data_IF_778493056422
#
_entry.id   IF_778493056422
#
_cell.length_a   1.000
_cell.length_b   1.000
_cell.length_c   1.000
_cell.angle_alpha   90.00
_cell.angle_beta   90.00
_cell.angle_gamma   90.00
#
_symmetry.space_group_name_H-M   'P 1'
#
loop_
_entity.id
_entity.type
_entity.pdbx_description
1 polymer ?
#
# COMPACT_ATOMS: atom_id res chain seq x y z
N UNK A 1 68.18 23.21 44.40
CA UNK A 1 68.31 24.59 43.37
C UNK A 1 68.05 23.90 41.66
N UNK A 2 67.52 25.12 41.37
CA UNK A 2 66.87 24.81 39.89
C UNK A 2 65.82 24.04 39.67
N UNK A 3 64.11 24.67 39.57
CA UNK A 3 63.75 25.79 38.49
C UNK A 3 63.53 25.64 37.28
N UNK A 4 62.40 25.65 37.13
CA UNK A 4 61.87 25.76 35.53
C UNK A 4 61.87 24.38 34.39
N UNK A 5 60.61 24.17 33.73
CA UNK A 5 59.59 24.67 33.02
C UNK A 5 58.49 23.97 33.22
N UNK A 6 57.18 23.42 33.51
CA UNK A 6 55.79 24.61 32.90
C UNK A 6 55.53 23.95 31.59
N UNK A 7 54.14 24.02 31.31
CA UNK A 7 53.58 23.94 30.39
C UNK A 7 53.18 21.97 29.14
N UNK A 8 52.12 21.31 30.14
CA UNK A 8 51.51 20.76 29.30
C UNK A 8 50.29 20.69 29.75
N UNK A 9 49.40 21.82 30.02
CA UNK A 9 47.70 22.30 30.06
C UNK A 9 47.84 22.79 28.95
N UNK A 10 46.72 22.03 27.70
CA UNK A 10 45.72 23.15 26.97
C UNK A 10 46.40 21.90 25.54
N UNK A 11 45.55 21.14 25.55
CA UNK A 11 45.01 20.96 24.02
C UNK A 11 43.83 19.43 24.61
N UNK A 12 43.06 20.17 25.28
CA UNK A 12 41.84 19.15 25.19
C UNK A 12 40.75 20.70 24.24
N UNK A 13 41.17 20.60 23.23
CA UNK A 13 40.21 21.51 22.20
C UNK A 13 39.39 20.49 20.99
N UNK A 14 38.40 20.10 21.67
CA UNK A 14 37.25 19.86 20.96
C UNK A 14 37.31 19.13 19.36
N UNK A 15 37.08 17.85 19.88
CA UNK A 15 36.74 16.99 18.28
C UNK A 15 34.80 17.09 18.85
N UNK A 16 34.12 18.22 18.98
CA UNK A 16 33.25 18.48 19.08
C UNK A 16 32.45 18.22 17.93
N UNK A 17 33.21 17.20 17.10
CA UNK A 17 32.20 16.92 15.80
C UNK A 17 31.16 16.86 15.71
N UNK A 18 30.14 17.81 15.83
CA UNK A 18 28.72 17.34 15.18
C UNK A 18 28.69 15.91 13.96
N UNK A 19 28.79 14.79 14.95
CA UNK A 19 28.21 13.81 14.60
C UNK A 19 26.53 14.08 14.37
N UNK A 20 25.99 15.25 13.73
CA UNK A 20 24.68 14.78 13.15
C UNK A 20 24.68 13.01 12.68
N UNK A 21 24.11 12.05 14.06
CA UNK A 21 23.64 11.73 13.13
C UNK A 21 22.70 11.58 12.28
N UNK A 22 23.09 11.34 11.34
CA UNK A 22 22.00 10.92 10.00
C UNK A 22 22.24 9.30 10.25
N UNK A 23 21.24 9.21 11.45
CA UNK A 23 20.48 7.80 11.97
C UNK A 23 19.54 7.70 10.64
N UNK A 24 19.74 7.79 9.44
CA UNK A 24 18.61 7.43 8.55
C UNK A 24 18.19 5.82 9.35
N UNK A 25 17.07 6.00 9.74
CA UNK A 25 16.01 5.02 10.77
C UNK A 25 16.29 3.98 9.59
N UNK A 26 16.85 2.73 9.37
CA UNK A 26 16.95 1.99 8.73
C UNK A 26 15.90 1.25 7.85
N UNK A 27 15.52 1.82 7.06
CA UNK A 27 14.29 1.26 5.92
C UNK A 27 14.07 0.18 5.93
N UNK A 28 13.05 -0.46 6.87
CA UNK A 28 12.98 -2.13 7.13
C UNK A 28 11.75 -2.30 5.74
N UNK A 29 12.20 -3.49 5.37
CA UNK A 29 11.45 -4.07 4.20
C UNK A 29 10.84 -5.28 5.14
N UNK A 30 9.19 -5.44 5.21
CA UNK A 30 8.56 -6.18 5.81
C UNK A 30 8.14 -6.81 4.61
N UNK A 31 8.05 -8.02 4.73
CA UNK A 31 7.04 -8.97 3.78
C UNK A 31 5.47 -9.08 4.35
N UNK A 32 4.19 -8.82 3.88
CA UNK A 32 3.31 -8.64 3.89
C UNK A 32 1.94 -9.57 3.68
N UNK A 33 1.48 -10.03 4.38
CA UNK A 33 0.52 -10.93 3.54
C UNK A 33 -1.09 -10.67 4.50
N UNK A 34 -2.08 -11.30 3.58
CA UNK A 34 -3.66 -11.44 4.24
C UNK A 34 -4.68 -11.54 3.58
N UNK A 35 -5.60 -11.22 3.91
CA UNK A 35 -7.04 -11.19 3.07
C UNK A 35 -8.02 -9.91 3.47
N UNK A 36 -8.60 -9.87 2.09
CA UNK A 36 -9.74 -8.90 1.88
C UNK A 36 -10.92 -9.17 1.56
N UNK A 37 -11.99 -9.21 1.91
CA UNK A 37 -13.31 -9.27 1.92
C UNK A 37 -14.34 -8.31 1.96
N UNK A 38 -15.43 -8.42 0.88
CA UNK A 38 -16.46 -7.57 0.73
C UNK A 38 -16.99 -7.46 -0.43
N UNK A 39 -17.88 -6.51 -0.81
CA UNK A 39 -18.72 -6.30 -1.99
C UNK A 39 -18.03 -5.20 -3.27
N UNK A 40 -17.73 -5.72 -3.83
CA UNK A 40 -17.34 -4.88 -5.40
C UNK A 40 -18.58 -4.66 -5.87
N UNK A 41 -18.93 -3.42 -5.98
CA UNK A 41 -20.02 -2.83 -7.42
C UNK A 41 -19.73 -2.49 -8.60
N UNK A 42 -20.29 -3.27 -9.51
CA UNK A 42 -20.26 -2.86 -10.87
C UNK A 42 -20.65 -1.71 -11.33
N UNK A 43 -20.45 -0.37 -11.80
CA UNK A 43 -21.25 0.97 -11.84
C UNK A 43 -21.47 1.21 -13.34
N UNK A 44 -22.26 1.26 -13.89
CA UNK A 44 -22.88 1.59 -15.26
C UNK A 44 -23.05 3.09 -15.59
N UNK A 45 -22.82 3.11 -17.13
CA UNK A 45 -23.00 4.70 -17.48
C UNK A 45 -24.97 4.67 -18.07
N UNK A 46 -25.06 5.50 -18.23
CA UNK A 46 -26.80 6.06 -18.69
C UNK A 46 -26.44 5.36 -19.78
N UNK A 47 -25.63 4.90 -20.85
CA UNK A 47 -26.28 3.78 -21.92
C UNK A 47 -25.99 2.26 -21.33
N UNK A 48 -25.86 1.57 -20.13
CA UNK A 48 -25.50 0.49 -19.82
C UNK A 48 -24.30 -0.68 -19.67
N UNK A 49 -23.65 0.61 -20.46
CA UNK A 49 -21.49 0.01 -19.96
C UNK A 49 -21.32 0.03 -19.03
N UNK A 50 -20.16 -0.98 -18.56
CA UNK A 50 -19.69 -0.69 -17.18
C UNK A 50 -18.32 0.52 -17.42
N UNK A 51 -18.56 1.09 -16.37
CA UNK A 51 -17.16 1.96 -16.22
C UNK A 51 -16.74 1.92 -15.44
N UNK A 52 -17.22 1.53 -14.14
CA UNK A 52 -16.07 1.46 -13.15
C UNK A 52 -16.19 -0.03 -12.21
N UNK A 53 -15.35 -0.25 -11.14
CA UNK A 53 -15.98 -1.01 -10.28
C UNK A 53 -15.59 -0.04 -8.47
N UNK A 54 -16.42 -0.12 -8.05
CA UNK A 54 -16.82 0.57 -6.74
C UNK A 54 -16.54 -1.01 -4.94
N UNK A 55 -15.60 -0.30 -4.71
CA UNK A 55 -15.55 -1.11 -3.08
C UNK A 55 -15.58 -0.13 -1.99
N UNK A 56 -16.39 -0.26 -0.97
CA UNK A 56 -16.77 0.53 0.29
C UNK A 56 -16.56 -0.57 1.66
N UNK A 57 -15.69 -0.19 2.31
CA UNK A 57 -15.93 -1.15 3.32
C UNK A 57 -15.71 -2.30 3.59
N UNK A 58 -14.40 -2.78 2.68
CA UNK A 58 -14.11 -3.96 2.29
C UNK A 58 -13.31 -4.63 4.13
N UNK A 59 -13.26 -5.73 4.59
CA UNK A 59 -12.49 -5.72 5.38
C UNK A 59 -11.13 -6.61 5.11
N UNK A 60 -10.05 -5.99 5.86
CA UNK A 60 -8.62 -6.22 5.68
C UNK A 60 -8.16 -6.86 6.99
N UNK A 61 -7.35 -7.73 6.67
CA UNK A 61 -6.83 -8.95 7.90
C UNK A 61 -5.54 -9.51 7.39
N UNK A 62 -5.07 -9.86 8.09
CA UNK A 62 -3.12 -10.07 8.28
C UNK A 62 -2.17 -9.21 8.37
N UNK A 63 -1.47 -9.03 7.98
CA UNK A 63 -0.37 -8.03 8.40
C UNK A 63 -0.93 -7.01 8.72
N UNK A 64 -2.44 -6.26 7.69
CA UNK A 64 -2.94 -4.80 7.96
C UNK A 64 -4.18 -5.75 8.27
N UNK A 65 -4.92 -4.32 9.22
CA UNK A 65 -6.38 -4.86 10.02
C UNK A 65 -6.90 -3.67 10.14
N UNK A 66 -8.12 -3.85 9.35
CA UNK A 66 -9.24 -2.35 9.36
C UNK A 66 -9.63 -2.63 8.17
N UNK A 67 -10.16 -1.61 7.43
CA UNK A 67 -10.58 -1.31 6.25
C UNK A 67 -10.52 -0.96 5.46
N UNK A 68 -10.98 -0.92 4.00
CA UNK A 68 -10.29 -0.60 2.45
C UNK A 68 -11.91 -0.16 1.73
N UNK A 69 -11.63 1.21 0.92
CA UNK A 69 -12.28 1.47 0.12
C UNK A 69 -11.49 1.77 -1.48
N UNK A 70 -12.30 0.85 -2.46
CA UNK A 70 -11.60 1.76 -3.98
C UNK A 70 -12.57 1.91 -4.81
N UNK A 71 -11.63 3.24 -5.46
CA UNK A 71 -12.49 3.37 -6.55
C UNK A 71 -11.59 2.87 -8.24
N UNK A 72 -12.04 2.42 -8.88
CA UNK A 72 -11.60 1.29 -9.98
C UNK A 72 -12.16 1.62 -11.53
N UNK A 73 -11.70 2.80 -12.10
CA UNK A 73 -12.28 2.89 -13.70
C UNK A 73 -11.44 1.62 -14.67
N UNK A 74 -12.66 1.16 -15.56
CA UNK A 74 -12.29 0.56 -15.90
C UNK A 74 -11.69 1.45 -17.16
N UNK A 75 -10.46 0.90 -18.04
CA UNK A 75 -9.72 1.29 -19.06
C UNK A 75 -10.06 1.17 -20.37
N UNK A 76 -10.55 -0.36 -20.35
CA UNK A 76 -10.78 -1.21 -21.25
C UNK A 76 -11.18 -2.74 -21.49
N UNK A 77 -12.00 -3.12 -22.27
CA UNK A 77 -12.49 -5.00 -22.09
C UNK A 77 -12.00 -5.11 -23.12
N UNK A 78 -11.49 -6.33 -23.27
CA UNK A 78 -10.86 -7.74 -24.05
C UNK A 78 -11.83 -8.12 -24.32
N UNK A 79 -11.91 -8.45 -26.07
CA UNK A 79 -12.90 -9.39 -26.69
C UNK A 79 -13.24 -10.76 -25.89
N UNK A 80 -12.23 -11.28 -25.22
CA UNK A 80 -12.62 -12.25 -24.27
C UNK A 80 -13.45 -12.45 -23.00
N UNK A 81 -13.65 -10.82 -23.02
CA UNK A 81 -14.28 -10.24 -21.69
C UNK A 81 -13.65 -9.77 -20.57
N UNK A 82 -12.36 -9.98 -20.55
CA UNK A 82 -11.36 -9.32 -19.62
C UNK A 82 -11.19 -7.69 -19.24
N UNK A 83 -11.90 -7.79 -18.08
CA UNK A 83 -11.61 -5.94 -18.14
C UNK A 83 -10.08 -5.47 -17.36
N UNK A 84 -10.19 -4.53 -17.86
CA UNK A 84 -8.87 -3.98 -17.31
C UNK A 84 -9.01 -2.82 -16.76
N UNK A 85 -8.50 -2.57 -15.51
CA UNK A 85 -9.04 -1.16 -14.65
C UNK A 85 -7.58 -0.46 -13.89
N UNK A 86 -7.88 0.66 -13.80
CA UNK A 86 -6.90 1.37 -13.01
C UNK A 86 -7.13 2.58 -12.22
N UNK A 87 -6.94 2.67 -10.50
CA UNK A 87 -7.41 3.10 -9.99
C UNK A 87 -6.87 3.24 -8.74
N UNK A 88 -7.56 3.51 -7.88
CA UNK A 88 -6.25 3.62 -6.35
C UNK A 88 -7.63 3.01 -5.09
N UNK A 89 -7.02 2.38 -4.45
CA UNK A 89 -7.62 2.03 -2.64
C UNK A 89 -6.91 2.96 -1.65
N UNK A 90 -8.15 3.65 -0.67
CA UNK A 90 -7.29 3.99 0.77
C UNK A 90 -7.77 2.53 1.79
N UNK A 91 -6.43 2.29 2.69
CA UNK A 91 -6.62 1.59 3.88
C UNK A 91 -6.75 2.30 5.25
N UNK A 92 -7.51 2.00 5.66
CA UNK A 92 -7.25 2.11 6.98
C UNK A 92 -7.56 1.26 8.24
N UNK A 93 -7.02 1.76 9.20
CA UNK A 93 -7.10 0.76 10.29
C UNK A 93 -8.50 0.84 11.05
N UNK A 94 -8.65 -0.43 12.03
CA UNK A 94 -9.81 -0.46 12.92
C UNK A 94 -10.28 0.94 13.52
N UNK A 95 -9.77 1.82 13.83
CA UNK A 95 -10.00 3.04 14.45
C UNK A 95 -10.38 4.20 13.05
N UNK A 96 -10.27 3.89 11.94
CA UNK A 96 -10.99 4.65 10.61
C UNK A 96 -9.31 5.21 10.32
N UNK A 97 -8.43 5.95 10.88
CA UNK A 97 -7.37 6.63 10.04
C UNK A 97 -6.89 5.76 8.92
N UNK A 98 -6.64 6.55 8.25
CA UNK A 98 -6.01 6.02 6.63
C UNK A 98 -4.11 5.83 7.26
N UNK A 99 -4.19 4.45 6.86
CA UNK A 99 -2.75 3.32 6.79
C UNK A 99 -1.93 4.08 5.95
N UNK A 100 -2.78 4.23 3.97
CA UNK A 100 -1.49 4.49 3.34
C UNK A 100 -3.04 4.48 1.94
N UNK A 101 -2.29 5.18 0.78
CA UNK A 101 -3.20 5.27 -0.76
C UNK A 101 -2.35 4.45 -1.40
N UNK A 102 -3.17 3.67 -2.28
CA UNK A 102 -2.13 3.40 -3.57
C UNK A 102 -2.83 3.91 -4.85
N UNK A 103 -1.75 3.69 -5.87
CA UNK A 103 -1.93 3.31 -7.53
C UNK A 103 -1.94 1.76 -7.93
N UNK A 104 -3.34 1.79 -8.69
CA UNK A 104 -3.65 0.10 -8.80
C UNK A 104 -3.74 -0.11 -10.52
N UNK A 105 -3.34 -1.06 -10.78
CA UNK A 105 -3.38 -1.55 -11.93
C UNK A 105 -4.12 -3.11 -12.12
N UNK A 106 -5.12 -3.63 -12.20
CA UNK A 106 -5.36 -4.78 -12.54
C UNK A 106 -6.50 -5.25 -13.50
N UNK A 107 -6.57 -6.49 -13.92
CA UNK A 107 -7.60 -7.15 -14.19
C UNK A 107 -8.53 -7.90 -13.36
N UNK A 108 -9.87 -8.44 -14.14
CA UNK A 108 -10.88 -9.22 -13.47
C UNK A 108 -11.17 -9.88 -14.98
N UNK A 109 -11.45 -10.98 -14.92
CA UNK A 109 -12.00 -12.06 -16.14
C UNK A 109 -13.38 -12.20 -15.90
N UNK A 110 -14.00 -12.49 -17.17
CA UNK A 110 -15.32 -12.84 -17.42
C UNK A 110 -15.62 -14.28 -16.36
N UNK A 111 -15.09 -14.92 -15.97
CA UNK A 111 -15.78 -15.53 -14.52
C UNK A 111 -15.27 -15.17 -13.10
N UNK A 112 -14.79 -13.94 -13.43
CA UNK A 112 -14.22 -12.88 -11.96
C UNK A 112 -13.65 -13.61 -11.29
N UNK A 113 -12.21 -13.80 -11.84
CA UNK A 113 -10.58 -14.46 -11.14
C UNK A 113 -10.45 -12.84 -11.50
N UNK A 114 -10.05 -12.17 -10.42
CA UNK A 114 -8.87 -10.75 -9.82
C UNK A 114 -7.80 -10.85 -10.06
N UNK A 115 -6.60 -10.31 -10.46
CA UNK A 115 -5.31 -9.64 -9.83
C UNK A 115 -5.39 -8.44 -10.21
N UNK A 116 -5.05 -7.69 -9.24
CA UNK A 116 -4.65 -6.22 -9.09
C UNK A 116 -3.55 -6.03 -8.24
N UNK A 117 -2.33 -5.30 -9.33
CA UNK A 117 -1.20 -4.67 -8.61
C UNK A 117 -1.15 -3.72 -7.36
N UNK A 118 -0.89 -3.12 -6.53
CA UNK A 118 -1.28 -1.96 -5.61
C UNK A 118 0.58 -1.64 -5.43
N UNK A 119 0.73 -0.21 -6.04
CA UNK A 119 1.93 0.46 -5.69
C UNK A 119 1.58 1.91 -4.59
N UNK A 120 1.97 1.57 -3.44
CA UNK A 120 1.69 2.23 -2.93
C UNK A 120 2.18 4.03 -2.86
N UNK A 121 0.97 5.00 -2.36
CA UNK A 121 2.03 6.47 -3.05
C UNK A 121 1.85 7.35 -1.67
N UNK A 122 1.11 7.23 -0.97
CA UNK A 122 1.14 7.95 0.70
C UNK A 122 1.23 6.99 1.65
N UNK A 123 1.50 7.69 2.84
CA UNK A 123 1.69 7.03 4.64
C UNK A 123 2.88 6.11 4.31
N UNK A 124 3.08 4.73 3.36
CA UNK A 124 4.05 4.13 3.20
C UNK A 124 4.81 4.29 1.96
N UNK A 125 5.24 2.97 2.10
CA UNK A 125 5.97 2.62 0.25
C UNK A 125 6.00 1.14 0.67
N UNK A 126 6.19 0.66 -0.84
CA UNK A 126 6.04 -0.57 -1.06
C UNK A 126 4.99 -1.15 -2.28
N UNK A 127 5.09 -2.19 -2.35
CA UNK A 127 3.89 -2.70 -3.62
C UNK A 127 3.46 -4.05 -2.90
N UNK A 128 2.04 -4.15 -2.98
CA UNK A 128 1.48 -6.07 -3.21
C UNK A 128 0.68 -5.90 -4.54
N UNK A 129 0.35 -7.60 -4.47
CA UNK A 129 -0.78 -7.59 -5.33
C UNK A 129 -2.03 -8.18 -4.42
N UNK A 130 -3.10 -8.42 -4.93
CA UNK A 130 -3.97 -8.80 -4.55
C UNK A 130 -4.87 -9.88 -5.93
N UNK A 131 -4.92 -11.11 -5.15
CA UNK A 131 -5.35 -12.01 -6.46
C UNK A 131 -6.81 -12.82 -5.29
N UNK A 132 -7.54 -13.22 -6.12
CA UNK A 132 -8.80 -14.50 -6.07
C UNK A 132 -10.00 -13.92 -6.56
N UNK A 133 -11.08 -13.73 -6.39
CA UNK A 133 -12.16 -14.10 -7.22
C UNK A 133 -12.69 -12.94 -6.57
N UNK A 134 -14.20 -12.45 -7.36
CA UNK A 134 -15.56 -11.77 -7.26
C UNK A 134 -16.09 -12.36 -7.62
N UNK A 135 -17.72 -12.64 -6.86
CA UNK A 135 -18.72 -13.49 -7.87
C UNK A 135 -19.41 -12.50 -8.29
N UNK A 136 -19.66 -12.57 -9.91
CA UNK A 136 -20.49 -11.43 -10.67
C UNK A 136 -21.97 -11.59 -10.64
N UNK A 137 -22.11 -12.25 -9.73
CA UNK A 137 -23.73 -12.19 -9.42
C UNK A 137 -23.89 -11.45 -8.37
N UNK A 138 -23.38 -11.31 -7.26
CA UNK A 138 -23.59 -10.67 -5.40
C UNK A 138 -22.56 -9.81 -5.34
N UNK A 139 -21.51 -9.28 -5.86
CA UNK A 139 -20.16 -9.06 -6.71
C UNK A 139 -19.54 -9.13 -4.82
N UNK A 140 -19.77 -10.05 -4.24
CA UNK A 140 -18.52 -10.61 -3.01
C UNK A 140 -17.55 -10.90 -3.42
N UNK A 141 -16.19 -10.49 -3.43
CA UNK A 141 -14.94 -10.23 -3.19
C UNK A 141 -14.05 -11.20 -1.87
N UNK A 142 -13.40 -12.40 -2.70
CA UNK A 142 -12.38 -13.14 -1.39
C UNK A 142 -11.60 -12.95 -2.29
N UNK A 143 -10.18 -12.07 -1.90
CA UNK A 143 -8.71 -11.93 -2.54
C UNK A 143 -8.39 -12.06 -0.87
N UNK A 144 -7.21 -12.88 -1.40
CA UNK A 144 -6.02 -12.82 -0.55
C UNK A 144 -4.61 -11.06 -1.56
N UNK A 145 -3.82 -10.98 -0.08
CA UNK A 145 -2.73 -10.37 -0.60
C UNK A 145 -1.51 -10.54 -0.31
N UNK A 146 -0.02 -10.46 -0.92
CA UNK A 146 0.87 -10.68 -0.39
C UNK A 146 1.54 -9.01 -1.18
N UNK A 147 2.46 -9.30 -0.67
CA UNK A 147 3.95 -7.93 -1.11
C UNK A 147 5.02 -7.58 -0.17
N UNK A 148 5.68 -6.36 -0.51
CA UNK A 148 6.37 -6.40 0.50
C UNK A 148 6.06 -4.37 0.76
N UNK A 149 6.68 -4.01 1.96
CA UNK A 149 6.15 -2.39 2.31
C UNK A 149 7.10 -2.46 3.37
N UNK A 150 7.83 -1.35 2.82
CA UNK A 150 8.68 0.03 3.98
C UNK A 150 8.17 1.06 4.66
N UNK A 151 8.68 0.57 5.99
CA UNK A 151 8.25 2.22 6.73
C UNK A 151 9.71 2.13 7.80
#
# INVERSE_FOLDING_TARGET
>A
MKLISLFFIGLVLLLAGCSKDNSVDPVTEQEISGNVTGVAVMIFDNQGNPYAFQVRGAVVSGSFKGTSDADLPIRSIDSNGTIHFEGMHIFYDEGGNIIFRTSDKGTATATGEVENHLTIIEGKSGQFITKGNVNLQTGELALTYEGKVRT
#
